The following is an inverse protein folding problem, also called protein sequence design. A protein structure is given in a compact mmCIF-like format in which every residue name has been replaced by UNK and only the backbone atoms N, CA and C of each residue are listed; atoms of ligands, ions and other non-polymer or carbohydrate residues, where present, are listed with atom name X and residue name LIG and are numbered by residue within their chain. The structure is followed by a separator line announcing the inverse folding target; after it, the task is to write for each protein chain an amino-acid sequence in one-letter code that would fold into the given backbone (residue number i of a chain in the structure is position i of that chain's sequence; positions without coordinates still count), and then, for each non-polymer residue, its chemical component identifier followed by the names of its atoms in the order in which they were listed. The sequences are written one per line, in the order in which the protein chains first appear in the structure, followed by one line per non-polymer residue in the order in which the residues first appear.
data_IF_636504764954
#
_entry.id   IF_636504764954
#
_cell.length_a   1.000
_cell.length_b   1.000
_cell.length_c   1.000
_cell.angle_alpha   90.00
_cell.angle_beta   90.00
_cell.angle_gamma   90.00
#
_symmetry.space_group_name_H-M   'P 1'
#
loop_
_entity.id
_entity.type
_entity.pdbx_description
1 polymer ?
#
# COMPACT_ATOMS: atom_id res chain seq x y z
N UNK A 1 -2.54 -1.61 -14.86
CA UNK A 1 -0.94 -1.37 -14.33
C UNK A 1 -0.94 -1.79 -13.05
N UNK A 2 -0.07 -2.52 -12.85
CA UNK A 2 0.02 -3.64 -11.47
C UNK A 2 1.09 -2.94 -10.58
N UNK A 3 1.21 -2.47 -9.58
CA UNK A 3 2.10 -2.01 -8.56
C UNK A 3 2.56 -2.65 -7.08
N UNK A 4 3.73 -3.03 -7.13
CA UNK A 4 3.83 -3.75 -5.68
C UNK A 4 4.34 -2.44 -4.80
N UNK A 5 3.64 -2.35 -3.72
CA UNK A 5 4.34 -1.48 -2.31
C UNK A 5 4.72 -2.60 -1.20
N UNK A 6 6.22 -2.36 -0.82
CA UNK A 6 6.89 -2.76 0.07
C UNK A 6 7.28 -1.96 1.16
N UNK A 7 6.26 -2.02 2.47
CA UNK A 7 7.45 -1.47 3.58
C UNK A 7 7.28 -1.91 4.65
N UNK A 8 8.92 -1.67 5.28
CA UNK A 8 9.99 -2.50 6.04
C UNK A 8 9.26 -2.49 7.57
N UNK A 9 8.81 -1.14 7.84
CA UNK A 9 8.84 -0.45 9.03
C UNK A 9 7.41 -0.41 9.99
N UNK A 10 6.64 0.58 9.56
CA UNK A 10 5.54 1.19 10.51
C UNK A 10 3.54 0.96 9.35
N UNK A 11 4.40 1.12 7.86
CA UNK A 11 3.27 0.92 7.23
C UNK A 11 3.00 2.78 6.59
N UNK A 12 3.82 3.70 6.92
CA UNK A 12 3.11 5.01 6.73
C UNK A 12 3.72 5.69 5.91
N UNK A 13 4.61 5.19 5.12
CA UNK A 13 4.92 5.87 4.22
C UNK A 13 4.44 5.12 2.82
N UNK A 14 4.29 3.36 3.35
CA UNK A 14 3.78 3.27 1.80
C UNK A 14 2.16 3.36 2.14
N UNK A 15 1.54 3.72 2.64
CA UNK A 15 0.37 3.91 3.06
C UNK A 15 0.19 5.25 2.32
N UNK A 16 1.21 6.33 2.56
CA UNK A 16 1.12 7.40 1.85
C UNK A 16 1.33 7.38 0.45
N UNK A 17 2.11 6.82 0.16
CA UNK A 17 2.57 6.42 -1.23
C UNK A 17 1.65 5.94 -2.22
N UNK A 18 0.62 5.45 -1.25
CA UNK A 18 -0.46 4.14 -2.01
C UNK A 18 -1.56 5.44 -2.47
N UNK A 19 -1.66 6.50 -1.59
CA UNK A 19 -2.94 7.08 -1.32
C UNK A 19 -2.65 8.06 -2.77
N UNK A 20 -1.12 8.28 -2.92
CA UNK A 20 -0.90 9.27 -3.85
C UNK A 20 -1.01 8.83 -5.56
N UNK A 21 -1.00 7.23 -5.12
CA UNK A 21 -0.62 6.48 -6.85
C UNK A 21 -2.25 6.49 -6.96
N UNK A 22 -3.17 6.06 -5.99
CA UNK A 22 -4.58 6.15 -6.52
C UNK A 22 -5.20 7.53 -6.85
N UNK A 23 -4.58 8.48 -6.13
CA UNK A 23 -5.28 9.76 -6.92
C UNK A 23 -4.94 9.80 -8.31
N UNK A 24 -3.44 9.32 -8.78
CA UNK A 24 -2.88 9.83 -10.28
C UNK A 24 -3.34 8.76 -11.22
N UNK A 25 -3.51 7.61 -10.73
CA UNK A 25 -3.88 6.53 -11.47
C UNK A 25 -4.70 5.09 -10.46
N UNK A 26 -6.60 6.37 -10.56
CA UNK A 26 -7.16 5.66 -10.10
C UNK A 26 -7.39 4.17 -10.47
N UNK A 27 -6.98 3.22 -11.56
CA UNK A 27 -7.09 1.92 -12.30
C UNK A 27 -6.21 1.24 -11.87
N UNK A 28 -5.12 1.78 -11.27
CA UNK A 28 -4.06 0.76 -10.96
C UNK A 28 -4.27 -0.16 -9.66
N UNK A 29 -3.84 -1.47 -10.41
CA UNK A 29 -3.93 -2.73 -9.40
C UNK A 29 -2.46 -2.74 -8.13
N UNK A 30 -2.82 -2.40 -6.94
CA UNK A 30 -2.06 -2.31 -6.00
C UNK A 30 -1.58 -2.83 -5.28
N UNK A 31 -1.02 -3.66 -4.95
CA UNK A 31 -0.81 -4.88 -3.40
C UNK A 31 0.64 -4.17 -2.91
N UNK A 32 -0.08 -4.17 -1.38
CA UNK A 32 0.69 -3.78 -0.27
C UNK A 32 1.32 -5.13 0.44
N UNK A 33 2.86 -4.86 0.29
CA UNK A 33 3.23 -5.86 1.26
C UNK A 33 4.15 -5.38 2.30
N UNK A 34 3.55 -5.79 3.56
CA UNK A 34 4.11 -5.30 4.63
C UNK A 34 5.18 -6.42 5.62
N UNK A 35 6.51 -6.08 5.80
CA UNK A 35 6.94 -6.98 6.22
C UNK A 35 6.81 -7.34 8.14
N UNK A 36 5.95 -6.73 7.99
CA UNK A 36 5.09 -7.25 9.63
C UNK A 36 3.99 -6.47 9.45
N UNK A 37 3.29 -7.25 10.22
CA UNK A 37 1.58 -6.91 10.24
C UNK A 37 0.99 -5.70 10.70
N UNK A 38 1.86 -4.58 11.23
CA UNK A 38 1.63 -3.73 11.40
C UNK A 38 1.75 -2.75 10.53
N UNK A 39 2.41 -3.14 9.07
CA UNK A 39 3.18 -2.22 8.15
C UNK A 39 2.19 -2.63 7.24
N UNK A 40 1.50 -4.06 7.46
CA UNK A 40 0.48 -4.40 6.21
C UNK A 40 -1.10 -3.80 6.90
N UNK A 41 -1.52 -3.76 8.05
CA UNK A 41 -2.70 -2.84 8.18
C UNK A 41 -2.72 -1.35 8.01
N UNK A 42 -1.65 -0.89 7.82
CA UNK A 42 -1.37 0.75 7.89
C UNK A 42 -1.42 1.03 6.60
N UNK A 43 -0.99 0.27 5.88
CA UNK A 43 -0.98 0.26 4.09
C UNK A 43 -2.56 0.43 3.84
N UNK A 44 -3.21 -1.31 4.08
CA UNK A 44 -4.36 -1.85 4.00
C UNK A 44 -5.50 -0.45 4.04
N UNK A 45 -5.88 0.54 4.54
CA UNK A 45 -6.01 1.27 5.21
C UNK A 45 -6.14 2.42 4.26
N UNK A 46 -5.01 2.32 3.35
CA UNK A 46 -5.00 3.29 2.27
C UNK A 46 -6.30 2.48 1.10
N UNK A 47 -6.65 1.83 1.44
CA UNK A 47 -7.90 1.62 0.49
C UNK A 47 -7.49 0.79 -0.62
N UNK A 48 -6.56 -0.24 -0.56
CA UNK A 48 -5.71 -1.56 -1.38
C UNK A 48 -7.02 -2.88 -1.27
N UNK A 49 -6.92 -3.60 -1.41
CA UNK A 49 -7.69 -5.01 -1.42
C UNK A 49 -6.89 -5.73 -1.23
N UNK A 50 -5.23 -6.04 -1.18
CA UNK A 50 -4.87 -7.00 -1.01
C UNK A 50 -3.19 -6.59 -0.37
N UNK A 51 -3.00 -7.23 0.41
CA UNK A 51 -2.16 -7.48 1.34
C UNK A 51 -1.31 -8.10 2.28
N UNK A 52 -0.54 -8.50 2.37
CA UNK A 52 0.73 -9.59 2.48
C UNK A 52 1.59 -9.39 3.70
#
# INVERSE_FOLDING_TARGET
MKIVVIDGQGGSVGRMLIERLLKRIPDACIVAVGTNSIATATMLKAGVKLGA
#
